data_IF_467958338029
#
_entry.id   IF_467958338029
#
_cell.length_a   1.000
_cell.length_b   1.000
_cell.length_c   1.000
_cell.angle_alpha   90.00
_cell.angle_beta   90.00
_cell.angle_gamma   90.00
#
_symmetry.space_group_name_H-M   'P 1'
#
loop_
_entity.id
_entity.type
_entity.pdbx_description
1 polymer ?
#
# COMPACT_ATOMS: atom_id res chain seq x y z
N UNK A 1 -11.16 79.62 -7.12
CA UNK A 1 -12.43 78.81 -7.09
C UNK A 1 -12.74 77.80 -6.45
N UNK A 2 -13.61 77.46 -5.54
CA UNK A 2 -14.05 76.69 -4.75
C UNK A 2 -14.03 74.82 -4.87
N UNK A 3 -13.84 74.17 -4.46
CA UNK A 3 -13.92 73.87 -2.81
C UNK A 3 -14.16 72.63 -2.04
N UNK A 4 -13.96 72.65 -0.80
CA UNK A 4 -13.77 71.68 0.05
C UNK A 4 -14.68 70.28 0.12
N UNK A 5 -14.15 69.09 0.52
CA UNK A 5 -14.67 68.40 2.13
C UNK A 5 -15.87 67.44 1.36
N UNK A 6 -15.38 66.35 1.66
CA UNK A 6 -16.73 65.61 2.36
C UNK A 6 -16.03 64.27 2.89
N UNK A 7 -15.39 63.38 3.93
CA UNK A 7 -15.75 62.38 4.80
C UNK A 7 -16.69 61.96 5.05
N UNK A 8 -17.47 60.53 4.95
CA UNK A 8 -18.24 59.97 5.91
C UNK A 8 -18.55 58.08 5.41
N UNK A 9 -17.94 57.68 6.16
CA UNK A 9 -18.25 56.70 6.94
C UNK A 9 -18.73 55.35 6.35
N UNK A 10 -18.16 54.30 6.97
CA UNK A 10 -18.44 52.80 7.13
C UNK A 10 -19.98 52.72 7.02
N UNK A 11 -20.35 51.35 6.44
CA UNK A 11 -21.14 50.60 6.95
C UNK A 11 -20.99 49.37 6.03
N UNK A 12 -21.06 48.39 7.06
CA UNK A 12 -21.19 46.95 7.08
C UNK A 12 -22.16 46.78 5.33
N UNK A 13 -22.05 45.19 5.30
CA UNK A 13 -22.68 44.04 5.29
C UNK A 13 -22.65 42.64 4.07
N UNK A 14 -22.77 42.06 4.83
CA UNK A 14 -23.05 40.34 4.37
C UNK A 14 -22.37 40.08 3.18
N UNK A 15 -21.72 39.41 3.63
CA UNK A 15 -20.88 37.77 2.98
C UNK A 15 -22.46 37.09 2.32
N UNK A 16 -22.47 36.88 1.19
CA UNK A 16 -23.74 35.97 0.09
C UNK A 16 -22.64 34.42 0.69
N UNK A 17 -23.95 33.81 1.04
CA UNK A 17 -24.84 33.52 0.62
C UNK A 17 -24.75 31.81 0.30
N UNK A 18 -25.37 31.02 1.79
CA UNK A 18 -25.41 29.62 1.63
C UNK A 18 -26.43 29.36 0.88
N UNK A 19 -25.81 28.85 -0.64
CA UNK A 19 -27.67 28.18 -1.10
C UNK A 19 -27.98 27.18 -0.99
N UNK A 20 -28.34 26.71 0.13
CA UNK A 20 -28.88 25.40 0.79
C UNK A 20 -30.05 25.63 -0.30
N UNK A 21 -29.70 24.59 -1.78
CA UNK A 21 -31.29 24.02 -2.67
C UNK A 21 -32.01 22.64 -1.83
N UNK A 22 -32.96 22.78 -1.21
CA UNK A 22 -34.12 22.14 -1.25
C UNK A 22 -33.99 21.26 -2.25
N UNK A 23 -33.69 19.80 -2.41
CA UNK A 23 -34.20 18.49 -3.03
C UNK A 23 -35.30 18.04 -2.77
N UNK A 24 -37.06 18.65 -3.26
CA UNK A 24 -37.89 17.83 -2.90
C UNK A 24 -37.98 16.23 -2.98
N UNK A 25 -38.36 15.55 -1.97
CA UNK A 25 -38.53 14.32 -1.62
C UNK A 25 -39.57 13.85 -2.33
N UNK A 26 -39.95 13.88 -4.08
CA UNK A 26 -41.09 13.41 -4.88
C UNK A 26 -40.73 11.98 -5.43
N UNK A 27 -40.88 10.78 -4.53
CA UNK A 27 -40.77 9.92 -5.06
C UNK A 27 -41.09 9.31 -6.60
N UNK A 28 -39.87 8.41 -7.32
CA UNK A 28 -39.49 8.21 -8.25
C UNK A 28 -39.86 6.44 -8.09
N UNK A 29 -41.26 5.87 -9.06
CA UNK A 29 -41.42 4.71 -8.48
C UNK A 29 -39.93 4.02 -9.69
N UNK A 30 -39.57 2.69 -9.00
CA UNK A 30 -38.64 2.33 -9.29
C UNK A 30 -39.04 1.16 -10.81
N UNK A 31 -38.07 1.88 -11.76
CA UNK A 31 -38.11 1.09 -13.06
C UNK A 31 -37.01 -0.07 -12.69
N UNK A 32 -37.49 -0.89 -12.40
CA UNK A 32 -36.91 -2.55 -12.09
C UNK A 32 -36.33 -2.88 -13.71
N UNK A 33 -35.27 -2.36 -14.37
CA UNK A 33 -34.13 -2.58 -15.68
C UNK A 33 -33.16 -4.20 -14.95
N UNK A 34 -33.28 -5.19 -16.07
CA UNK A 34 -32.64 -6.01 -15.39
C UNK A 34 -31.50 -5.63 -14.89
N UNK A 35 -31.04 -5.99 -13.39
CA UNK A 35 -29.65 -5.83 -12.98
C UNK A 35 -28.85 -6.87 -13.69
N UNK A 36 -27.56 -6.32 -14.33
CA UNK A 36 -26.64 -6.91 -14.93
C UNK A 36 -26.30 -7.89 -13.86
N UNK A 37 -26.00 -9.01 -13.86
CA UNK A 37 -25.33 -9.78 -12.68
C UNK A 37 -24.18 -8.92 -11.81
N UNK A 38 -24.19 -8.67 -10.61
CA UNK A 38 -22.83 -8.19 -10.05
C UNK A 38 -21.69 -8.97 -10.47
N UNK A 39 -21.01 -8.88 -11.63
CA UNK A 39 -19.46 -9.72 -11.37
C UNK A 39 -18.47 -8.84 -10.45
N UNK A 40 -19.43 -8.11 -9.29
CA UNK A 40 -18.49 -7.81 -8.53
C UNK A 40 -17.99 -9.23 -7.82
N UNK A 41 -16.01 -9.25 -7.80
CA UNK A 41 -15.26 -10.12 -7.52
C UNK A 41 -15.44 -10.14 -6.13
N UNK A 42 -15.46 -11.20 -5.24
CA UNK A 42 -15.60 -11.38 -3.81
C UNK A 42 -15.10 -9.78 -3.34
N UNK A 43 -15.68 -9.76 -2.18
CA UNK A 43 -15.34 -7.99 -1.69
C UNK A 43 -13.91 -8.44 -0.92
N UNK A 44 -13.13 -7.70 -1.09
CA UNK A 44 -11.44 -7.63 -1.06
C UNK A 44 -11.44 -8.29 0.48
N UNK A 45 -12.28 -8.35 1.42
CA UNK A 45 -12.67 -8.46 3.36
C UNK A 45 -12.88 -10.29 2.56
N UNK A 46 -13.74 -11.16 1.91
CA UNK A 46 -13.99 -12.42 1.47
C UNK A 46 -13.41 -12.82 0.96
N UNK A 47 -12.11 -12.23 -0.04
CA UNK A 47 -11.02 -12.94 -0.83
C UNK A 47 -10.19 -13.84 0.29
N UNK A 48 -9.73 -12.07 1.58
CA UNK A 48 -8.99 -12.40 2.52
C UNK A 48 -9.37 -13.56 3.12
N UNK A 49 -10.64 -13.99 3.66
CA UNK A 49 -11.53 -15.11 4.47
C UNK A 49 -11.25 -16.15 3.89
N UNK A 50 -11.28 -16.30 2.83
CA UNK A 50 -11.22 -17.11 2.10
C UNK A 50 -9.56 -18.17 1.81
N UNK A 51 -8.73 -16.96 1.68
CA UNK A 51 -7.65 -17.49 1.46
C UNK A 51 -7.00 -17.57 3.35
N UNK A 52 -7.24 -17.14 4.00
CA UNK A 52 -7.38 -17.30 5.47
C UNK A 52 -7.45 -19.12 5.68
N UNK A 53 -9.05 -18.95 5.62
CA UNK A 53 -9.29 -20.60 5.53
C UNK A 53 -8.72 -21.90 4.87
N UNK A 54 -8.02 -21.52 3.58
CA UNK A 54 -7.25 -21.91 2.76
C UNK A 54 -5.93 -22.11 3.32
N UNK A 55 -5.40 -21.29 4.12
CA UNK A 55 -3.95 -21.34 4.79
C UNK A 55 -4.05 -22.20 6.51
N UNK A 56 -5.18 -21.72 6.67
CA UNK A 56 -5.42 -22.46 7.95
C UNK A 56 -5.06 -24.49 7.38
N UNK A 57 -6.17 -24.64 6.84
CA UNK A 57 -6.51 -25.83 6.36
C UNK A 57 -5.10 -26.17 5.35
N UNK A 58 -4.18 -25.25 5.08
CA UNK A 58 -2.89 -25.91 4.55
C UNK A 58 -2.15 -26.40 5.62
N UNK A 59 -2.52 -25.49 6.81
CA UNK A 59 -1.49 -25.79 8.05
C UNK A 59 -1.90 -26.93 8.94
N UNK A 60 -2.90 -27.31 8.67
CA UNK A 60 -3.47 -28.35 9.49
C UNK A 60 -3.43 -29.86 8.57
N UNK A 61 -3.25 -29.70 7.56
CA UNK A 61 -2.80 -30.93 6.39
C UNK A 61 -0.88 -31.13 6.10
N UNK A 62 -0.63 -29.76 6.31
CA UNK A 62 0.69 -29.16 6.01
C UNK A 62 1.61 -28.81 7.43
N UNK A 63 2.52 -29.50 8.09
CA UNK A 63 2.95 -28.84 9.15
C UNK A 63 3.49 -27.02 9.18
N UNK A 64 2.90 -26.19 9.68
CA UNK A 64 2.73 -24.92 9.83
C UNK A 64 4.22 -24.55 9.66
N UNK A 65 4.90 -25.25 9.91
CA UNK A 65 6.49 -24.45 9.15
C UNK A 65 6.91 -24.52 8.08
N UNK A 66 6.29 -25.44 7.09
CA UNK A 66 5.81 -25.73 5.74
C UNK A 66 5.14 -24.73 5.03
N UNK A 67 3.86 -24.36 5.07
CA UNK A 67 2.84 -23.86 4.58
C UNK A 67 3.80 -22.47 3.89
N UNK A 68 4.23 -21.73 4.68
CA UNK A 68 4.22 -20.64 4.36
C UNK A 68 5.64 -20.99 2.61
N UNK A 69 6.26 -21.93 2.90
CA UNK A 69 7.39 -22.12 1.71
C UNK A 69 7.19 -23.45 1.10
N UNK A 70 5.54 -23.97 0.59
CA UNK A 70 5.42 -24.66 -0.27
C UNK A 70 4.63 -23.91 -1.22
N UNK A 71 5.13 -24.50 -2.32
CA UNK A 71 4.46 -23.84 -4.05
C UNK A 71 4.05 -24.66 -4.23
N UNK A 72 2.59 -24.61 -5.10
CA UNK A 72 1.96 -25.94 -5.88
C UNK A 72 2.58 -26.13 -7.26
N UNK A 73 2.94 -26.80 -7.76
CA UNK A 73 3.31 -26.92 -9.52
C UNK A 73 2.06 -26.56 -9.74
N UNK A 74 2.18 -25.68 -10.98
CA UNK A 74 1.35 -25.73 -11.96
C UNK A 74 1.41 -26.49 -12.74
N UNK A 75 0.65 -26.35 -14.36
CA UNK A 75 0.60 -26.88 -15.47
C UNK A 75 1.89 -26.10 -16.16
N UNK A 76 2.12 -25.04 -15.97
CA UNK A 76 3.66 -24.56 -16.59
C UNK A 76 4.80 -24.80 -16.31
N UNK A 77 4.83 -25.97 -15.29
CA UNK A 77 6.49 -26.52 -15.32
C UNK A 77 6.94 -26.85 -13.89
N UNK A 78 7.89 -27.41 -13.55
CA UNK A 78 8.24 -27.16 -11.92
C UNK A 78 9.39 -25.94 -11.78
N UNK A 79 9.70 -25.63 -13.03
CA UNK A 79 10.86 -24.46 -13.09
C UNK A 79 10.02 -22.80 -12.68
N UNK A 80 9.44 -22.35 -13.43
CA UNK A 80 8.53 -21.59 -12.51
C UNK A 80 7.81 -21.94 -11.47
N UNK A 81 7.12 -23.01 -10.60
CA UNK A 81 7.34 -23.09 -9.35
C UNK A 81 8.80 -23.08 -8.42
N UNK A 82 9.98 -23.49 -9.04
CA UNK A 82 11.31 -23.50 -8.49
C UNK A 82 10.89 -22.04 -8.37
N UNK A 83 11.67 -21.56 -8.92
CA UNK A 83 11.79 -19.55 -9.23
C UNK A 83 11.08 -18.99 -8.35
N UNK A 84 9.69 -18.74 -8.19
CA UNK A 84 8.91 -18.71 -7.18
C UNK A 84 8.81 -18.72 -6.03
N UNK A 85 9.65 -20.14 -5.48
CA UNK A 85 9.98 -20.70 -3.87
C UNK A 85 11.37 -19.91 -3.93
N UNK A 86 11.95 -19.86 -4.43
CA UNK A 86 13.37 -19.17 -4.69
C UNK A 86 12.93 -17.38 -4.07
N UNK A 87 12.37 -17.35 -4.45
CA UNK A 87 11.86 -15.75 -3.99
C UNK A 87 10.91 -15.57 -3.10
N UNK A 88 10.38 -16.05 -2.80
CA UNK A 88 9.47 -16.67 -1.34
C UNK A 88 10.31 -16.46 -0.51
N UNK A 89 11.95 -17.56 -0.08
CA UNK A 89 12.59 -17.82 0.68
C UNK A 89 13.46 -16.85 0.65
N UNK A 90 13.74 -15.78 -0.51
CA UNK A 90 14.55 -14.38 -0.38
C UNK A 90 13.46 -13.20 0.17
N UNK A 91 12.34 -13.01 0.02
CA UNK A 91 11.66 -11.86 0.64
C UNK A 91 11.74 -12.42 2.30
N UNK A 92 11.52 -13.47 2.49
CA UNK A 92 11.62 -14.24 4.47
C UNK A 92 12.93 -14.11 4.20
N UNK A 93 13.98 -14.23 3.82
CA UNK A 93 14.95 -13.63 4.20
C UNK A 93 15.52 -15.05 5.07
N UNK A 94 14.92 -16.32 4.36
CA UNK A 94 15.14 -17.23 4.98
C UNK A 94 16.54 -17.99 5.05
N UNK A 95 17.33 -18.15 3.95
CA UNK A 95 18.94 -18.48 3.65
C UNK A 95 19.75 -17.67 4.43
N UNK A 96 19.60 -16.56 4.75
CA UNK A 96 20.88 -15.40 5.44
C UNK A 96 20.59 -15.81 6.27
N UNK A 97 19.33 -15.80 7.12
CA UNK A 97 19.11 -16.05 8.64
C UNK A 97 20.07 -17.35 9.07
N UNK A 98 19.52 -18.73 7.96
CA UNK A 98 20.10 -20.23 7.91
C UNK A 98 21.69 -20.10 8.08
N UNK A 99 22.19 -19.34 7.58
CA UNK A 99 23.83 -18.71 7.29
C UNK A 99 24.05 -18.03 7.96
N UNK A 100 23.54 -17.01 9.32
CA UNK A 100 23.92 -16.85 10.03
C UNK A 100 23.97 -17.63 11.91
N UNK A 101 22.69 -18.41 11.64
CA UNK A 101 22.24 -19.41 12.53
C UNK A 101 23.45 -20.66 12.89
N UNK A 102 24.42 -20.55 11.71
CA UNK A 102 25.39 -21.76 11.47
C UNK A 102 26.02 -21.67 13.05
N UNK A 103 26.44 -20.61 13.08
CA UNK A 103 27.59 -20.00 14.49
C UNK A 103 26.75 -19.09 15.50
N UNK A 104 27.09 -19.21 16.69
CA UNK A 104 26.82 -18.42 17.25
C UNK A 104 27.49 -17.05 17.47
N UNK A 105 26.45 -15.82 17.50
CA UNK A 105 27.14 -14.35 17.49
C UNK A 105 26.79 -14.13 18.19
N UNK A 106 27.59 -12.88 19.14
CA UNK A 106 27.43 -12.36 20.47
C UNK A 106 26.59 -11.11 20.63
N UNK A 107 25.71 -11.00 21.70
CA UNK A 107 24.53 -10.04 21.12
C UNK A 107 25.43 -8.71 20.84
N UNK A 108 26.57 -8.32 21.32
CA UNK A 108 26.95 -7.05 21.07
C UNK A 108 27.37 -6.99 19.73
N UNK A 109 28.07 -8.13 18.68
CA UNK A 109 28.32 -7.92 17.48
C UNK A 109 26.74 -7.93 16.57
N UNK A 110 25.95 -8.80 17.14
CA UNK A 110 24.98 -8.64 16.72
C UNK A 110 24.16 -7.26 16.27
N UNK A 111 24.03 -6.27 17.54
CA UNK A 111 23.67 -5.13 17.58
C UNK A 111 24.34 -4.29 16.55
N UNK A 112 25.90 -4.88 16.52
CA UNK A 112 26.61 -3.52 15.91
C UNK A 112 25.99 -4.27 14.25
N UNK A 113 25.98 -4.89 13.65
CA UNK A 113 25.36 -5.35 12.81
C UNK A 113 24.28 -4.70 12.08
N UNK A 114 23.15 -5.32 13.08
CA UNK A 114 21.46 -4.63 12.91
C UNK A 114 21.51 -3.29 12.73
N UNK A 115 22.76 -2.28 13.31
CA UNK A 115 22.69 -1.10 13.42
C UNK A 115 23.74 -0.54 11.85
N UNK A 116 24.71 -1.18 11.76
CA UNK A 116 25.23 -1.26 10.15
C UNK A 116 24.29 -1.00 9.02
N UNK A 117 23.59 -2.78 9.43
CA UNK A 117 22.80 -2.58 7.84
C UNK A 117 21.36 -1.46 7.83
N UNK A 118 20.87 -1.57 9.29
CA UNK A 118 19.94 -0.33 9.09
C UNK A 118 20.43 0.80 8.20
N UNK A 119 21.68 1.44 9.03
CA UNK A 119 22.19 2.42 8.68
C UNK A 119 22.24 2.87 7.12
N UNK A 120 23.20 1.35 6.21
CA UNK A 120 22.91 1.45 4.90
C UNK A 120 21.83 1.39 3.90
N UNK A 121 20.69 0.84 4.86
CA UNK A 121 19.38 0.76 4.54
C UNK A 121 18.75 2.21 3.98
N UNK A 122 19.10 2.88 5.36
CA UNK A 122 18.71 4.42 5.35
C UNK A 122 19.43 4.94 4.46
N UNK A 123 20.95 5.19 4.35
CA UNK A 123 21.30 5.80 3.21
C UNK A 123 21.20 5.34 1.60
N UNK A 124 20.90 3.96 1.45
CA UNK A 124 20.19 3.81 0.05
C UNK A 124 18.92 4.68 -0.54
N UNK A 125 17.92 4.50 0.86
CA UNK A 125 16.78 4.89 0.34
C UNK A 125 17.27 6.59 0.26
N UNK A 126 17.17 7.26 0.57
CA UNK A 126 17.85 8.46 0.60
C UNK A 126 18.77 8.91 -0.44
N UNK A 127 19.81 8.29 -0.62
CA UNK A 127 20.46 8.36 -2.10
C UNK A 127 19.38 8.38 -3.73
N UNK A 128 18.60 6.98 -3.13
CA UNK A 128 17.35 6.96 -4.02
C UNK A 128 16.41 8.18 -4.65
N UNK A 129 16.25 8.69 -3.48
CA UNK A 129 14.99 9.24 -3.38
C UNK A 129 15.51 10.72 -4.20
N UNK A 130 17.18 11.26 -3.58
CA UNK A 130 17.55 12.19 -4.57
C UNK A 130 18.07 11.72 -5.58
N UNK A 131 18.24 10.84 -6.21
CA UNK A 131 18.62 10.44 -7.62
C UNK A 131 17.40 10.64 -8.05
N UNK A 132 16.34 10.15 -7.96
CA UNK A 132 14.82 10.14 -8.36
C UNK A 132 14.65 11.61 -8.52
N UNK A 133 15.18 12.36 -7.68
CA UNK A 133 14.62 13.33 -8.03
C UNK A 133 15.47 14.67 -8.84
N UNK A 134 16.63 14.07 -9.37
CA UNK A 134 17.77 14.90 -10.26
C UNK A 134 17.08 14.07 -11.81
N UNK A 135 16.68 12.34 -11.62
CA UNK A 135 16.19 12.32 -12.88
C UNK A 135 14.94 13.33 -13.13
N UNK A 136 14.21 13.19 -12.67
CA UNK A 136 12.75 14.19 -12.82
C UNK A 136 13.10 15.81 -13.07
N UNK A 137 14.22 16.07 -12.39
CA UNK A 137 14.74 17.80 -13.15
C UNK A 137 15.17 17.57 -14.11
N UNK A 138 16.17 16.66 -14.29
CA UNK A 138 16.45 16.46 -15.81
C UNK A 138 15.57 16.18 -17.51
N UNK A 139 14.33 14.86 -16.88
CA UNK A 139 13.75 15.09 -18.03
C UNK A 139 12.21 16.45 -17.65
N UNK A 140 12.61 17.26 -17.01
CA UNK A 140 11.13 18.67 -17.14
C UNK A 140 12.62 19.54 -17.79
N UNK A 141 13.69 19.50 -17.97
CA UNK A 141 14.57 20.28 -18.92
C UNK A 141 15.35 21.35 -17.72
N UNK A 142 15.19 21.44 -15.91
CA UNK A 142 16.08 22.08 -15.22
C UNK A 142 17.25 21.52 -15.29
#
# INVERSE_FOLDING_TARGET
MFGLGALQRLTARALPGLARRLISTGGRPAASGPSLPNSAGPAPADARRRFAKSLSSQIDNLDARVVGRSVPVTAWGVGPAYGRLNRILMDNNIRRELNRRKRYEKPKYKRQRLRREAHARRFKDEVRKKVHLVYKMKNLGI
#
